data_IF_292495931607
#
_entry.id   IF_292495931607
#
_cell.length_a   1.000
_cell.length_b   1.000
_cell.length_c   1.000
_cell.angle_alpha   90.00
_cell.angle_beta   90.00
_cell.angle_gamma   90.00
#
_symmetry.space_group_name_H-M   'P 1'
#
loop_
_entity.id
_entity.type
_entity.pdbx_description
1 polymer ?
#
# COMPACT_ATOMS: atom_id res chain seq x y z
N UNK A 1 -16.74 34.84 13.47
CA UNK A 1 -15.84 35.27 12.38
C UNK A 1 -14.58 34.48 12.43
N UNK A 2 -13.95 34.43 13.61
CA UNK A 2 -12.71 33.73 13.72
C UNK A 2 -13.07 32.33 13.41
N UNK A 3 -14.23 31.91 13.94
CA UNK A 3 -14.73 30.60 13.72
C UNK A 3 -14.89 30.43 12.26
N UNK A 4 -15.47 31.45 11.59
CA UNK A 4 -15.71 31.31 10.18
C UNK A 4 -14.38 31.13 9.53
N UNK A 5 -13.38 31.87 10.02
CA UNK A 5 -12.07 31.79 9.45
C UNK A 5 -11.65 30.38 9.60
N UNK A 6 -11.89 29.82 10.80
CA UNK A 6 -11.46 28.48 11.06
C UNK A 6 -12.15 27.61 10.08
N UNK A 7 -13.46 27.84 9.89
CA UNK A 7 -14.27 26.99 9.08
C UNK A 7 -13.71 27.03 7.71
N UNK A 8 -13.43 28.25 7.23
CA UNK A 8 -12.92 28.36 5.90
C UNK A 8 -11.63 27.61 5.91
N UNK A 9 -10.82 27.84 6.96
CA UNK A 9 -9.47 27.34 6.98
C UNK A 9 -9.55 25.87 6.84
N UNK A 10 -10.44 25.24 7.62
CA UNK A 10 -10.48 23.82 7.67
C UNK A 10 -10.79 23.34 6.30
N UNK A 11 -11.76 24.00 5.64
CA UNK A 11 -12.16 23.55 4.34
C UNK A 11 -10.97 23.66 3.45
N UNK A 12 -10.22 24.77 3.56
CA UNK A 12 -9.15 25.02 2.65
C UNK A 12 -8.15 23.94 2.83
N UNK A 13 -7.92 23.56 4.10
CA UNK A 13 -6.93 22.57 4.37
C UNK A 13 -7.34 21.34 3.65
N UNK A 14 -8.63 21.00 3.73
CA UNK A 14 -9.09 19.78 3.15
C UNK A 14 -8.79 19.86 1.70
N UNK A 15 -9.02 21.04 1.09
CA UNK A 15 -8.97 21.12 -0.34
C UNK A 15 -7.61 20.73 -0.78
N UNK A 16 -6.59 21.22 -0.05
CA UNK A 16 -5.26 20.87 -0.39
C UNK A 16 -5.11 19.40 -0.23
N UNK A 17 -5.67 18.84 0.86
CA UNK A 17 -5.45 17.45 1.11
C UNK A 17 -6.02 16.69 -0.04
N UNK A 18 -7.22 17.11 -0.48
CA UNK A 18 -7.92 16.37 -1.48
C UNK A 18 -7.07 16.36 -2.70
N UNK A 19 -6.52 17.54 -3.05
CA UNK A 19 -5.78 17.62 -4.26
C UNK A 19 -4.62 16.69 -4.14
N UNK A 20 -3.98 16.69 -2.96
CA UNK A 20 -2.77 15.93 -2.80
C UNK A 20 -3.11 14.50 -3.02
N UNK A 21 -4.22 14.04 -2.42
CA UNK A 21 -4.62 12.67 -2.53
C UNK A 21 -4.84 12.43 -3.98
N UNK A 22 -5.41 13.44 -4.65
CA UNK A 22 -5.70 13.37 -6.04
C UNK A 22 -4.40 13.14 -6.74
N UNK A 23 -3.35 13.85 -6.30
CA UNK A 23 -2.08 13.68 -6.92
C UNK A 23 -1.71 12.25 -6.71
N UNK A 24 -1.97 11.72 -5.50
CA UNK A 24 -1.57 10.37 -5.24
C UNK A 24 -2.63 9.47 -5.78
N UNK A 25 -2.50 9.13 -7.08
CA UNK A 25 -3.46 8.32 -7.76
C UNK A 25 -2.88 8.14 -9.12
N UNK A 26 -3.60 8.67 -10.12
CA UNK A 26 -3.06 9.01 -11.40
C UNK A 26 -1.63 9.48 -11.17
N UNK A 92 13.66 -11.09 -12.48
CA UNK A 92 12.60 -10.39 -11.72
C UNK A 92 11.31 -11.16 -11.84
N UNK A 93 10.75 -11.54 -10.68
CA UNK A 93 9.52 -12.27 -10.68
C UNK A 93 8.43 -11.31 -10.36
N UNK A 94 7.32 -11.36 -11.12
CA UNK A 94 6.22 -10.47 -10.87
C UNK A 94 5.02 -11.31 -10.58
N UNK A 95 4.46 -11.19 -9.36
CA UNK A 95 3.30 -11.95 -9.00
C UNK A 95 2.25 -10.98 -8.54
N UNK A 96 0.99 -11.20 -8.95
CA UNK A 96 -0.05 -10.27 -8.59
C UNK A 96 -1.14 -10.99 -7.86
N UNK A 97 -1.84 -10.27 -6.97
CA UNK A 97 -2.93 -10.85 -6.24
C UNK A 97 -4.18 -10.34 -6.89
N UNK A 98 -4.99 -11.28 -7.42
CA UNK A 98 -6.20 -10.97 -8.13
C UNK A 98 -7.23 -10.36 -7.22
N UNK A 99 -7.43 -10.95 -6.03
CA UNK A 99 -8.46 -10.51 -5.13
C UNK A 99 -7.84 -9.86 -3.93
N UNK A 100 -8.41 -10.15 -2.74
CA UNK A 100 -7.95 -9.55 -1.52
C UNK A 100 -6.74 -10.27 -1.01
N UNK A 101 -6.07 -9.63 -0.03
CA UNK A 101 -4.93 -10.23 0.61
C UNK A 101 -3.69 -9.44 0.32
N UNK A 102 -2.67 -9.65 1.18
CA UNK A 102 -1.41 -8.99 1.05
C UNK A 102 -0.36 -10.05 1.20
N UNK A 103 0.81 -9.84 0.58
CA UNK A 103 1.93 -10.71 0.76
C UNK A 103 2.49 -10.35 2.10
N UNK A 104 3.17 -11.31 2.78
CA UNK A 104 3.71 -11.04 4.08
C UNK A 104 5.18 -10.89 3.88
N UNK A 105 5.82 -9.90 4.54
CA UNK A 105 7.21 -9.66 4.32
C UNK A 105 7.88 -9.31 5.62
N UNK A 106 9.20 -9.58 5.73
CA UNK A 106 9.91 -9.30 6.95
C UNK A 106 11.18 -8.57 6.63
N UNK A 107 11.60 -7.69 7.56
CA UNK A 107 12.79 -6.90 7.46
C UNK A 107 13.89 -7.68 8.12
N UNK A 108 15.07 -7.14 8.10
CA UNK A 108 16.19 -7.78 8.73
C UNK A 108 15.99 -7.89 10.21
N UNK A 109 15.18 -6.99 10.79
CA UNK A 109 14.87 -7.01 12.19
C UNK A 109 13.98 -8.18 12.49
N UNK A 110 13.16 -8.62 11.52
CA UNK A 110 12.26 -9.71 11.78
C UNK A 110 10.88 -9.17 11.97
N UNK A 111 10.68 -7.86 11.76
CA UNK A 111 9.37 -7.29 11.90
C UNK A 111 8.60 -7.66 10.67
N UNK A 112 7.28 -7.86 10.80
CA UNK A 112 6.48 -8.26 9.69
C UNK A 112 5.77 -7.07 9.10
N UNK A 113 5.66 -7.07 7.75
CA UNK A 113 5.01 -6.01 7.01
C UNK A 113 4.19 -6.65 5.92
N UNK A 114 3.27 -5.89 5.30
CA UNK A 114 2.39 -6.45 4.30
C UNK A 114 2.36 -5.59 3.07
N UNK A 115 2.26 -6.22 1.87
CA UNK A 115 2.19 -5.45 0.66
C UNK A 115 1.60 -6.25 -0.46
N UNK A 116 0.83 -5.57 -1.34
CA UNK A 116 0.28 -6.11 -2.55
C UNK A 116 1.35 -6.21 -3.60
N UNK A 117 2.38 -5.33 -3.54
CA UNK A 117 3.42 -5.33 -4.53
C UNK A 117 4.05 -6.67 -4.64
N UNK A 118 3.91 -7.24 -5.85
CA UNK A 118 4.38 -8.50 -6.35
C UNK A 118 5.81 -8.57 -6.77
N UNK A 119 6.52 -7.43 -6.92
CA UNK A 119 7.86 -7.45 -7.48
C UNK A 119 8.87 -7.98 -6.52
N UNK A 120 9.57 -9.07 -6.93
CA UNK A 120 10.58 -9.66 -6.11
C UNK A 120 11.72 -10.05 -6.99
N UNK A 121 12.92 -10.11 -6.40
CA UNK A 121 14.10 -10.53 -7.09
C UNK A 121 14.76 -11.53 -6.20
N UNK A 122 15.47 -12.50 -6.79
CA UNK A 122 16.15 -13.43 -5.93
C UNK A 122 17.49 -12.85 -5.67
N UNK A 123 17.81 -12.55 -4.39
CA UNK A 123 19.08 -11.95 -4.14
C UNK A 123 20.15 -12.98 -3.98
N UNK A 124 21.31 -12.56 -3.45
CA UNK A 124 22.46 -13.41 -3.30
C UNK A 124 22.08 -14.52 -2.39
N UNK A 125 21.40 -14.19 -1.29
CA UNK A 125 20.90 -15.27 -0.51
C UNK A 125 19.74 -15.71 -1.32
N UNK A 126 19.28 -16.93 -1.07
CA UNK A 126 18.15 -17.48 -1.80
C UNK A 126 16.83 -16.86 -1.38
N UNK A 127 16.46 -17.07 -0.12
CA UNK A 127 15.21 -16.53 0.41
C UNK A 127 14.69 -15.39 -0.47
N UNK A 128 13.40 -15.46 -0.80
CA UNK A 128 12.78 -14.44 -1.64
C UNK A 128 13.24 -13.04 -1.24
N UNK A 129 14.40 -12.64 -1.75
CA UNK A 129 14.96 -11.33 -1.46
C UNK A 129 14.70 -10.35 -2.59
N UNK A 130 14.46 -9.19 -2.06
CA UNK A 130 14.17 -8.16 -3.04
C UNK A 130 15.43 -7.38 -3.42
N UNK A 131 15.02 -6.13 -4.10
CA UNK A 131 16.14 -5.28 -4.50
C UNK A 131 17.06 -4.99 -3.31
N UNK A 132 16.51 -5.10 -2.11
CA UNK A 132 17.27 -4.85 -0.90
C UNK A 132 17.95 -6.10 -0.37
N UNK A 133 17.27 -7.23 -0.50
CA UNK A 133 17.80 -8.50 -0.03
C UNK A 133 16.84 -9.23 0.89
N UNK A 134 15.79 -8.53 1.31
CA UNK A 134 14.79 -9.11 2.20
C UNK A 134 14.25 -10.43 1.64
N UNK A 135 14.14 -11.44 2.49
CA UNK A 135 13.65 -12.74 2.08
C UNK A 135 12.16 -12.89 2.39
N UNK A 136 11.65 -14.11 2.26
CA UNK A 136 10.24 -14.38 2.53
C UNK A 136 10.08 -15.52 3.52
N UNK A 137 8.92 -15.57 4.18
CA UNK A 137 8.64 -16.61 5.16
C UNK A 137 7.68 -17.67 4.59
N UNK A 138 7.57 -18.81 5.26
CA UNK A 138 8.33 -19.08 6.48
C UNK A 138 9.56 -19.93 6.22
N UNK A 139 9.36 -21.20 5.89
CA UNK A 139 10.47 -22.11 5.62
C UNK A 139 10.55 -22.45 4.14
N UNK A 140 11.20 -21.58 3.37
CA UNK A 140 11.34 -21.79 1.93
C UNK A 140 12.26 -20.75 1.31
N UNK A 141 13.41 -21.19 0.82
CA UNK A 141 14.38 -20.29 0.20
C UNK A 141 14.69 -20.71 -1.23
N UNK A 142 15.67 -20.05 -1.84
CA UNK A 142 16.06 -20.36 -3.21
C UNK A 142 17.49 -19.89 -3.49
N UNK A 143 18.45 -20.76 -3.22
CA UNK A 143 19.87 -20.43 -3.44
C UNK A 143 20.54 -21.42 -4.38
N UNK A 144 20.14 -21.40 -5.65
CA UNK A 144 20.71 -22.29 -6.65
C UNK A 144 20.50 -21.75 -8.06
N UNK A 145 21.03 -22.47 -9.05
CA UNK A 145 20.90 -22.06 -10.44
C UNK A 145 20.03 -23.02 -11.24
N UNK A 146 20.39 -24.30 -11.22
CA UNK A 146 19.63 -25.32 -11.94
C UNK A 146 19.12 -24.79 -13.27
N UNK A 147 17.80 -24.80 -13.44
CA UNK A 147 17.17 -24.32 -14.66
C UNK A 147 16.38 -23.04 -14.41
N UNK A 148 15.15 -23.20 -13.92
CA UNK A 148 14.29 -22.07 -13.64
C UNK A 148 13.53 -22.26 -12.33
N UNK A 149 12.38 -21.60 -12.21
CA UNK A 149 11.57 -21.69 -11.03
C UNK A 149 10.23 -21.15 -11.37
N UNK A 150 9.19 -21.56 -10.62
CA UNK A 150 7.89 -21.04 -10.89
C UNK A 150 7.12 -20.86 -9.62
N UNK A 151 6.15 -19.93 -9.66
CA UNK A 151 5.25 -19.64 -8.58
C UNK A 151 3.91 -20.04 -9.12
N UNK A 152 3.25 -21.02 -8.48
CA UNK A 152 1.98 -21.46 -8.96
C UNK A 152 0.92 -20.51 -8.47
N UNK A 153 -0.33 -20.74 -8.91
CA UNK A 153 -1.47 -19.91 -8.61
C UNK A 153 -1.74 -19.92 -7.13
N UNK A 154 -1.53 -21.09 -6.49
CA UNK A 154 -1.71 -21.28 -5.07
C UNK A 154 -0.59 -20.65 -4.29
N UNK A 155 0.53 -20.29 -4.93
CA UNK A 155 1.59 -19.65 -4.21
C UNK A 155 2.70 -20.62 -3.96
N UNK A 156 2.53 -21.88 -4.38
CA UNK A 156 3.57 -22.85 -4.20
C UNK A 156 4.70 -22.49 -5.12
N UNK A 157 5.94 -22.64 -4.62
CA UNK A 157 7.08 -22.33 -5.43
C UNK A 157 7.72 -23.64 -5.79
N UNK A 158 7.92 -23.90 -7.10
CA UNK A 158 8.47 -25.16 -7.49
C UNK A 158 9.64 -24.92 -8.39
N UNK A 159 10.63 -25.81 -8.37
CA UNK A 159 11.69 -25.46 -9.25
C UNK A 159 12.25 -26.64 -9.92
N UNK A 160 13.01 -26.36 -10.99
CA UNK A 160 13.78 -27.35 -11.68
C UNK A 160 15.21 -27.02 -11.34
N UNK A 161 16.03 -28.03 -10.94
CA UNK A 161 17.30 -27.67 -10.37
C UNK A 161 18.45 -28.51 -10.80
N UNK A 162 19.65 -27.99 -10.47
CA UNK A 162 20.94 -28.56 -10.70
C UNK A 162 21.10 -29.77 -9.84
N UNK A 163 20.52 -29.76 -8.62
CA UNK A 163 20.67 -30.91 -7.76
C UNK A 163 19.81 -32.04 -8.25
N UNK A 164 19.63 -32.15 -9.58
CA UNK A 164 18.93 -33.18 -10.29
C UNK A 164 17.60 -33.48 -9.69
N UNK A 165 16.75 -32.45 -9.47
CA UNK A 165 15.46 -32.77 -8.96
C UNK A 165 14.55 -31.63 -9.26
N UNK A 166 13.23 -31.90 -9.29
CA UNK A 166 12.31 -30.82 -9.41
C UNK A 166 11.54 -30.83 -8.13
N UNK A 167 11.79 -29.85 -7.32
CA UNK A 167 11.05 -29.83 -6.09
C UNK A 167 9.74 -29.16 -6.28
N UNK A 168 8.76 -29.54 -5.47
CA UNK A 168 7.49 -28.90 -5.45
C UNK A 168 7.45 -28.38 -4.07
N UNK A 169 6.71 -27.27 -3.88
CA UNK A 169 6.66 -26.59 -2.62
C UNK A 169 8.05 -26.48 -2.09
N UNK A 170 8.90 -25.71 -2.81
CA UNK A 170 10.17 -25.39 -2.27
C UNK A 170 9.77 -24.61 -1.08
N UNK A 171 8.66 -23.86 -1.25
CA UNK A 171 8.04 -23.12 -0.20
C UNK A 171 6.78 -22.58 -0.77
N UNK A 172 5.78 -22.27 0.08
CA UNK A 172 4.57 -21.71 -0.44
C UNK A 172 4.33 -20.39 0.21
N UNK A 173 4.02 -19.38 -0.61
CA UNK A 173 3.83 -18.05 -0.12
C UNK A 173 2.56 -17.99 0.66
N UNK A 174 2.56 -17.20 1.76
CA UNK A 174 1.38 -17.07 2.56
C UNK A 174 0.80 -15.71 2.31
N UNK A 175 -0.54 -15.58 2.45
CA UNK A 175 -1.21 -14.32 2.25
C UNK A 175 -1.88 -13.92 3.54
N UNK A 176 -2.09 -12.59 3.74
CA UNK A 176 -2.73 -12.12 4.95
C UNK A 176 -3.86 -11.19 4.62
N UNK A 177 -4.88 -11.17 5.52
CA UNK A 177 -6.01 -10.29 5.38
C UNK A 177 -6.25 -9.65 6.72
N UNK A 178 -6.88 -8.45 6.73
CA UNK A 178 -7.12 -7.75 7.96
C UNK A 178 -8.57 -7.39 8.04
N UNK A 179 -9.08 -7.22 9.28
CA UNK A 179 -10.45 -6.86 9.47
C UNK A 179 -10.65 -5.51 8.85
N UNK A 180 -9.75 -4.54 9.14
CA UNK A 180 -9.90 -3.29 8.45
C UNK A 180 -8.58 -2.88 7.88
N UNK A 181 -8.56 -2.69 6.55
CA UNK A 181 -7.38 -2.27 5.86
C UNK A 181 -7.10 -0.85 6.24
N UNK A 182 -8.15 -0.09 6.60
CA UNK A 182 -8.05 1.31 6.88
C UNK A 182 -7.10 1.53 8.01
N UNK A 183 -7.11 0.62 8.99
CA UNK A 183 -6.31 0.69 10.19
C UNK A 183 -4.84 0.59 9.91
N UNK A 184 -4.44 -0.08 8.81
CA UNK A 184 -3.04 -0.34 8.52
C UNK A 184 -2.26 0.94 8.48
N UNK A 185 -1.01 0.89 8.98
CA UNK A 185 -0.16 2.05 9.02
C UNK A 185 0.78 1.99 7.85
N UNK A 186 0.83 3.07 7.04
CA UNK A 186 1.63 3.07 5.84
C UNK A 186 3.06 3.33 6.16
N UNK A 187 3.94 2.39 5.80
CA UNK A 187 5.37 2.55 5.90
C UNK A 187 5.83 3.41 4.77
N UNK A 188 5.22 3.23 3.58
CA UNK A 188 5.61 3.91 2.39
C UNK A 188 5.88 2.83 1.39
N UNK A 189 5.96 3.19 0.10
CA UNK A 189 6.20 2.24 -0.94
C UNK A 189 5.20 1.13 -0.85
N UNK A 190 3.93 1.50 -0.55
CA UNK A 190 2.81 0.60 -0.47
C UNK A 190 3.12 -0.58 0.39
N UNK A 191 3.84 -0.35 1.50
CA UNK A 191 4.06 -1.41 2.44
C UNK A 191 3.34 -0.97 3.68
N UNK A 192 2.72 -1.92 4.43
CA UNK A 192 1.92 -1.52 5.55
C UNK A 192 2.24 -2.37 6.74
N UNK A 193 1.92 -1.85 7.95
CA UNK A 193 2.15 -2.60 9.15
C UNK A 193 0.87 -2.69 9.92
N UNK A 194 0.69 -3.81 10.65
CA UNK A 194 -0.49 -4.06 11.41
C UNK A 194 -0.53 -3.12 12.58
N UNK A 195 -1.76 -2.77 13.01
CA UNK A 195 -1.95 -1.90 14.13
C UNK A 195 -3.08 -2.45 14.93
N UNK A 196 -3.40 -1.76 16.04
CA UNK A 196 -4.49 -2.16 16.89
C UNK A 196 -5.75 -2.05 16.09
N UNK A 197 -5.86 -0.95 15.32
CA UNK A 197 -7.04 -0.65 14.56
C UNK A 197 -7.24 -1.65 13.46
N UNK A 198 -6.15 -2.11 12.82
CA UNK A 198 -6.24 -3.02 11.71
C UNK A 198 -6.73 -4.35 12.18
N UNK A 199 -6.25 -4.78 13.36
CA UNK A 199 -6.54 -6.10 13.82
C UNK A 199 -5.34 -6.91 13.43
N UNK A 200 -5.27 -8.15 13.95
CA UNK A 200 -4.16 -9.02 13.65
C UNK A 200 -4.34 -9.56 12.27
N UNK A 201 -3.24 -9.89 11.65
CA UNK A 201 -3.29 -10.46 10.34
C UNK A 201 -3.80 -11.87 10.43
N UNK A 202 -4.61 -12.30 9.45
CA UNK A 202 -5.09 -13.64 9.41
C UNK A 202 -4.39 -14.24 8.23
N UNK A 203 -3.79 -15.44 8.39
CA UNK A 203 -2.97 -16.00 7.35
C UNK A 203 -3.70 -17.07 6.62
N UNK A 204 -3.35 -17.24 5.32
CA UNK A 204 -3.95 -18.25 4.50
C UNK A 204 -3.10 -18.39 3.27
N UNK A 205 -3.57 -19.18 2.28
CA UNK A 205 -2.85 -19.33 1.05
C UNK A 205 -3.78 -18.98 -0.07
N UNK A 206 -3.21 -18.60 -1.18
CA UNK A 206 -4.01 -18.24 -2.33
C UNK A 206 -4.78 -19.41 -2.86
N UNK A 207 -6.07 -19.20 -3.19
CA UNK A 207 -6.89 -20.24 -3.76
C UNK A 207 -7.62 -21.00 -2.69
N UNK A 208 -7.42 -20.63 -1.41
CA UNK A 208 -8.13 -21.31 -0.36
C UNK A 208 -8.82 -20.30 0.49
N UNK A 209 -9.97 -20.70 1.07
CA UNK A 209 -10.71 -19.90 2.00
C UNK A 209 -10.87 -18.51 1.49
N UNK A 210 -10.39 -17.55 2.31
CA UNK A 210 -10.52 -16.14 2.14
C UNK A 210 -9.85 -15.63 0.89
N UNK A 211 -8.78 -16.29 0.41
CA UNK A 211 -8.05 -15.67 -0.66
C UNK A 211 -8.24 -16.31 -1.99
N UNK A 212 -8.31 -15.46 -3.04
CA UNK A 212 -8.42 -15.93 -4.39
C UNK A 212 -7.05 -16.33 -4.83
N UNK A 213 -6.98 -16.98 -6.01
CA UNK A 213 -5.74 -17.46 -6.53
C UNK A 213 -4.96 -16.29 -7.02
N UNK A 214 -3.63 -16.47 -7.17
CA UNK A 214 -2.83 -15.44 -7.75
C UNK A 214 -3.30 -15.36 -9.15
N UNK A 215 -3.20 -14.18 -9.81
CA UNK A 215 -3.81 -14.18 -11.10
C UNK A 215 -3.08 -15.13 -12.01
N UNK A 216 -1.78 -14.88 -12.29
CA UNK A 216 -1.03 -15.80 -13.12
C UNK A 216 -0.11 -16.77 -12.42
N UNK A 226 -8.33 9.73 -10.99
CA UNK A 226 -6.99 10.15 -11.46
C UNK A 226 -7.03 11.56 -11.94
N UNK A 227 -7.20 11.74 -13.26
CA UNK A 227 -7.37 13.05 -13.80
C UNK A 227 -8.61 13.57 -13.18
N UNK A 228 -9.58 12.67 -12.94
CA UNK A 228 -10.79 13.08 -12.30
C UNK A 228 -10.36 13.64 -10.99
N UNK A 229 -9.38 12.98 -10.34
CA UNK A 229 -8.91 13.47 -9.09
C UNK A 229 -8.42 14.85 -9.35
N UNK A 230 -7.68 15.02 -10.46
CA UNK A 230 -7.05 16.27 -10.72
C UNK A 230 -8.14 17.28 -10.82
N UNK A 231 -9.23 16.88 -11.48
CA UNK A 231 -10.33 17.76 -11.67
C UNK A 231 -10.75 18.16 -10.31
N UNK A 232 -10.89 17.14 -9.43
CA UNK A 232 -11.42 17.39 -8.13
C UNK A 232 -10.52 18.37 -7.48
N UNK A 233 -9.22 18.08 -7.53
CA UNK A 233 -8.29 18.80 -6.73
C UNK A 233 -8.38 20.21 -7.16
N UNK A 234 -8.44 20.45 -8.48
CA UNK A 234 -8.44 21.81 -8.92
C UNK A 234 -9.64 22.47 -8.35
N UNK A 235 -10.81 21.82 -8.45
CA UNK A 235 -11.98 22.51 -7.99
C UNK A 235 -11.84 22.73 -6.52
N UNK A 236 -11.39 21.69 -5.79
CA UNK A 236 -11.35 21.81 -4.36
C UNK A 236 -10.40 22.91 -4.01
N UNK A 237 -9.26 22.97 -4.71
CA UNK A 237 -8.28 23.96 -4.42
C UNK A 237 -8.93 25.27 -4.64
N UNK A 238 -9.76 25.35 -5.69
CA UNK A 238 -10.36 26.60 -6.01
C UNK A 238 -11.17 27.00 -4.83
N UNK A 239 -11.78 26.01 -4.16
CA UNK A 239 -12.78 26.32 -3.19
C UNK A 239 -12.17 27.17 -2.13
N UNK A 240 -10.97 26.81 -1.66
CA UNK A 240 -10.41 27.55 -0.57
C UNK A 240 -10.23 28.96 -1.03
N UNK A 241 -9.84 29.13 -2.30
CA UNK A 241 -9.55 30.44 -2.81
C UNK A 241 -10.79 31.24 -2.62
N UNK A 242 -11.94 30.61 -2.89
CA UNK A 242 -13.19 31.29 -2.67
C UNK A 242 -13.30 31.57 -1.22
N UNK A 243 -12.97 30.58 -0.38
CA UNK A 243 -13.23 30.70 1.02
C UNK A 243 -12.49 31.89 1.52
N UNK A 244 -11.22 32.02 1.10
CA UNK A 244 -10.42 33.09 1.60
C UNK A 244 -11.10 34.36 1.20
N UNK A 245 -11.64 34.39 -0.03
CA UNK A 245 -12.17 35.61 -0.54
C UNK A 245 -13.26 36.06 0.37
N UNK A 246 -14.12 35.12 0.80
CA UNK A 246 -15.24 35.50 1.59
C UNK A 246 -14.73 36.10 2.86
N UNK A 247 -13.71 35.47 3.46
CA UNK A 247 -13.27 35.90 4.75
C UNK A 247 -12.75 37.29 4.63
N UNK A 248 -11.98 37.56 3.56
CA UNK A 248 -11.31 38.82 3.47
C UNK A 248 -12.35 39.88 3.47
N UNK A 249 -13.45 39.67 2.71
CA UNK A 249 -14.41 40.72 2.52
C UNK A 249 -14.93 41.10 3.86
N UNK A 250 -15.26 40.09 4.68
CA UNK A 250 -15.88 40.38 5.93
C UNK A 250 -14.93 41.23 6.70
N UNK A 251 -13.65 40.83 6.73
CA UNK A 251 -12.71 41.52 7.56
C UNK A 251 -12.66 42.92 7.09
N UNK A 252 -12.69 43.10 5.76
CA UNK A 252 -12.64 44.42 5.23
C UNK A 252 -13.85 45.10 5.75
N UNK A 253 -14.98 44.38 5.75
CA UNK A 253 -16.22 44.98 6.13
C UNK A 253 -16.05 45.45 7.53
N UNK A 254 -15.41 44.61 8.36
CA UNK A 254 -15.27 44.91 9.74
C UNK A 254 -14.48 46.17 9.83
N UNK A 255 -13.39 46.23 9.07
CA UNK A 255 -12.50 47.34 9.16
C UNK A 255 -13.24 48.55 8.71
N UNK A 256 -14.05 48.41 7.65
CA UNK A 256 -14.80 49.52 7.17
C UNK A 256 -15.67 49.93 8.29
N UNK A 257 -16.25 48.93 8.97
CA UNK A 257 -17.17 49.21 10.02
C UNK A 257 -16.41 49.97 11.05
N UNK A 258 -15.14 49.59 11.26
CA UNK A 258 -14.42 50.15 12.35
C UNK A 258 -13.79 51.42 11.89
N UNK A 259 -14.26 52.55 12.44
CA UNK A 259 -15.41 52.52 13.27
C UNK A 259 -16.40 53.42 12.63
N UNK A 260 -17.70 53.12 12.79
CA UNK A 260 -18.70 53.90 12.12
C UNK A 260 -19.26 54.87 13.14
#
# INVERSE_FOLDING_TARGET
MISSLWIAKTGLDAQQTNMDVIANNLANVSTNGFKRQRAVFEDLLYQTIRQPGAQSSEQTTLPSGLQIGTGVRPVATERLHSQGNLSQTNNSKDVAIKGQGFFQVMLPDGTSAYTRDGSFQVDQNGQLVTAGGFQVQPAITIPANALSITIGRDGVVSVTQQGQAAPVQVGQLNLTTFMNDTGLESIGENLYIETQSSGAPNESTPGLNGAGLLYQGYVETSNVNVAEELVNMIQVQRAYEINSKAVSTTDQMLQKLTQL
#
